data_IF_358626076964
#
_entry.id   IF_358626076964
#
_cell.length_a   1.000
_cell.length_b   1.000
_cell.length_c   1.000
_cell.angle_alpha   90.00
_cell.angle_beta   90.00
_cell.angle_gamma   90.00
#
_symmetry.space_group_name_H-M   'P 1'
#
loop_
_entity.id
_entity.type
_entity.pdbx_description
1 polymer ?
#
# COMPACT_ATOMS: atom_id res chain seq x y z
N UNK A 1 39.57 8.03 -22.39
CA UNK A 1 38.85 8.99 -22.63
C UNK A 1 38.23 9.11 -21.53
N UNK A 2 38.08 10.34 -20.58
CA UNK A 2 37.41 10.06 -18.90
C UNK A 2 36.09 11.19 -19.26
N UNK A 3 34.90 10.50 -19.20
CA UNK A 3 33.78 11.11 -18.59
C UNK A 3 33.19 10.66 -17.04
N UNK A 4 33.99 11.16 -15.96
CA UNK A 4 33.14 11.63 -14.72
C UNK A 4 32.09 12.47 -14.24
N UNK A 5 31.01 11.72 -14.28
CA UNK A 5 29.91 12.51 -13.58
C UNK A 5 29.93 12.90 -11.96
N UNK A 6 30.61 13.65 -11.36
CA UNK A 6 30.31 13.71 -10.22
C UNK A 6 28.55 14.39 -9.61
N UNK A 7 27.41 13.76 -8.81
CA UNK A 7 26.44 14.35 -8.53
C UNK A 7 27.03 14.54 -7.24
N UNK A 8 26.67 16.06 -7.34
CA UNK A 8 26.70 16.74 -5.66
C UNK A 8 25.70 17.05 -5.49
N UNK A 9 24.79 16.04 -4.02
CA UNK A 9 23.86 16.32 -3.95
C UNK A 9 23.67 17.75 -2.85
N UNK A 10 23.08 19.18 -3.36
CA UNK A 10 23.15 20.04 -2.60
C UNK A 10 22.53 20.13 -1.06
N UNK A 11 23.10 19.72 0.02
CA UNK A 11 21.88 19.79 1.40
C UNK A 11 21.42 21.26 1.30
N UNK A 12 20.09 21.70 1.68
CA UNK A 12 19.91 22.73 2.00
C UNK A 12 20.18 23.11 4.01
N UNK A 13 20.72 24.28 3.87
CA UNK A 13 21.05 24.57 5.53
C UNK A 13 19.57 23.99 6.52
N UNK A 14 19.73 24.23 7.48
CA UNK A 14 18.61 23.63 8.39
C UNK A 14 17.85 25.15 8.81
N UNK A 15 16.45 25.16 8.58
CA UNK A 15 15.92 26.68 8.63
C UNK A 15 16.07 26.85 10.32
N UNK A 16 15.93 27.51 11.19
CA UNK A 16 15.74 27.81 12.36
C UNK A 16 14.19 27.88 12.87
N UNK A 17 14.29 27.62 13.76
CA UNK A 17 12.99 27.87 14.66
C UNK A 17 12.78 29.09 14.66
N UNK A 18 11.01 29.54 14.73
CA UNK A 18 10.34 30.82 14.58
C UNK A 18 10.85 30.97 16.11
N UNK A 19 11.43 31.78 16.80
CA UNK A 19 11.89 32.36 17.99
C UNK A 19 10.50 32.59 18.59
N UNK A 20 9.86 32.49 19.86
CA UNK A 20 8.67 32.97 20.48
C UNK A 20 9.39 34.26 20.76
N UNK A 21 8.52 35.01 20.26
CA UNK A 21 8.53 36.51 20.83
C UNK A 21 7.49 36.59 22.12
N UNK A 22 7.62 36.73 23.34
CA UNK A 22 7.09 36.96 24.29
C UNK A 22 6.59 38.65 24.53
N UNK A 23 5.88 38.93 24.94
CA UNK A 23 5.03 40.32 25.50
C UNK A 23 5.14 41.62 24.64
N UNK A 24 3.99 41.82 23.80
CA UNK A 24 3.51 42.54 23.52
C UNK A 24 1.80 42.75 24.15
N UNK A 25 1.81 44.00 25.02
CA UNK A 25 0.10 43.66 25.82
C UNK A 25 -0.52 44.16 24.33
N UNK A 26 -1.74 43.94 23.94
CA UNK A 26 -2.74 43.85 23.14
C UNK A 26 -4.14 43.93 24.73
N UNK A 27 -4.59 44.76 24.99
CA UNK A 27 -5.38 45.19 25.65
C UNK A 27 -6.49 44.57 24.53
N UNK A 28 -7.36 43.81 24.62
CA UNK A 28 -7.86 43.54 23.89
C UNK A 28 -9.45 43.62 24.95
N UNK A 29 -9.80 45.00 24.54
CA UNK A 29 -11.04 45.15 25.33
C UNK A 29 -12.67 43.79 25.30
N UNK A 30 -12.47 43.24 26.05
CA UNK A 30 -13.48 42.35 26.82
C UNK A 30 -15.00 42.88 25.78
N UNK A 31 -15.46 42.69 24.76
CA UNK A 31 -16.85 42.68 24.56
C UNK A 31 -17.31 41.40 25.32
N UNK A 32 -17.95 42.00 25.96
CA UNK A 32 -18.75 40.85 27.03
C UNK A 32 -20.18 40.44 26.05
N UNK A 33 -19.91 39.68 25.33
CA UNK A 33 -21.23 38.83 24.45
C UNK A 33 -22.17 38.33 25.79
N UNK A 34 -23.23 38.67 25.89
CA UNK A 34 -24.40 38.00 26.44
C UNK A 34 -24.73 36.59 25.94
N UNK A 35 -24.66 35.48 26.86
CA UNK A 35 -24.61 34.23 26.61
C UNK A 35 -26.10 34.08 25.53
N UNK A 36 -26.48 33.24 24.47
CA UNK A 36 -27.53 33.01 23.99
C UNK A 36 -28.55 32.71 25.10
N UNK A 37 -29.70 33.02 25.01
CA UNK A 37 -30.45 32.68 26.08
C UNK A 37 -31.23 31.50 25.32
N UNK A 38 -31.02 29.86 25.64
CA UNK A 38 -31.69 28.95 25.13
C UNK A 38 -32.90 28.78 25.49
N UNK A 39 -33.99 29.36 25.03
CA UNK A 39 -35.32 28.72 24.87
C UNK A 39 -35.61 27.57 24.06
N UNK A 40 -36.28 26.47 25.07
CA UNK A 40 -36.28 25.39 24.83
C UNK A 40 -35.44 23.99 24.80
N UNK A 41 -35.49 23.29 25.93
CA UNK A 41 -35.37 22.14 26.32
C UNK A 41 -34.11 21.37 24.77
N UNK A 42 -33.26 21.79 24.25
CA UNK A 42 -32.47 21.06 23.17
C UNK A 42 -32.01 19.97 24.39
N UNK A 43 -31.75 18.55 24.01
CA UNK A 43 -30.99 17.42 25.17
C UNK A 43 -29.22 17.40 23.62
N UNK A 44 -28.32 18.85 24.26
CA UNK A 44 -27.14 18.32 24.60
C UNK A 44 -26.61 17.19 24.70
N UNK A 45 -25.66 16.42 24.36
CA UNK A 45 -25.09 14.96 24.72
C UNK A 45 -23.98 16.29 25.72
N UNK A 46 -24.33 14.94 27.09
CA UNK A 46 -22.92 15.76 28.04
C UNK A 46 -21.20 15.83 27.51
N UNK A 47 -20.94 16.57 28.13
CA UNK A 47 -19.00 16.72 27.86
C UNK A 47 -18.29 15.62 27.83
N UNK A 48 -18.26 14.98 26.31
CA UNK A 48 -17.03 14.55 26.55
C UNK A 48 -15.46 14.59 26.26
N UNK A 49 -14.47 14.20 27.57
CA UNK A 49 -13.90 14.34 27.87
C UNK A 49 -13.14 13.28 27.70
N UNK A 50 -12.16 13.24 26.46
CA UNK A 50 -11.31 12.59 25.80
C UNK A 50 -10.20 12.07 27.35
N UNK A 51 -10.41 10.96 28.11
CA UNK A 51 -9.50 10.48 28.93
C UNK A 51 -8.28 9.88 28.17
N UNK A 52 -6.87 10.40 28.51
CA UNK A 52 -5.87 9.80 28.02
C UNK A 52 -5.83 7.86 28.60
N UNK A 53 -5.51 7.40 27.83
CA UNK A 53 -5.37 5.73 28.37
C UNK A 53 -4.23 5.89 29.87
N UNK A 54 -4.71 5.42 30.47
CA UNK A 54 -3.70 5.36 31.71
C UNK A 54 -2.57 4.93 31.42
N UNK A 55 -1.57 5.60 31.67
CA UNK A 55 0.26 5.39 31.41
C UNK A 55 0.40 4.26 32.06
N UNK A 56 0.42 3.17 31.74
CA UNK A 56 1.26 1.98 32.39
C UNK A 56 1.97 0.94 31.63
N UNK A 57 1.08 1.02 30.57
CA UNK A 57 1.89 0.11 28.88
C UNK A 57 2.30 0.89 28.45
N UNK A 58 3.84 0.65 28.17
CA UNK A 58 4.64 1.39 27.26
C UNK A 58 4.17 1.24 25.91
N UNK A 59 3.94 2.58 25.00
CA UNK A 59 3.77 2.13 23.96
C UNK A 59 4.63 1.69 23.06
N UNK A 60 4.43 0.66 22.44
CA UNK A 60 4.92 -0.53 21.46
C UNK A 60 4.45 -0.58 20.06
N UNK A 61 5.40 0.34 19.39
CA UNK A 61 4.90 0.39 17.83
C UNK A 61 5.07 -0.37 17.00
N UNK A 62 5.62 -2.26 17.95
CA UNK A 62 5.73 -3.21 17.16
C UNK A 62 5.10 -4.15 17.24
N UNK A 63 4.20 -4.05 18.35
CA UNK A 63 2.91 -4.79 18.71
C UNK A 63 2.00 -4.96 17.50
N UNK A 64 1.48 -3.83 16.75
CA UNK A 64 0.81 -3.43 15.71
C UNK A 64 0.75 -4.59 14.73
N UNK A 65 0.60 -6.17 14.47
CA UNK A 65 0.79 -6.54 13.04
C UNK A 65 -0.40 -6.91 12.30
N UNK A 66 -0.13 -6.02 11.05
CA UNK A 66 -1.43 -5.92 10.08
C UNK A 66 -2.11 -7.06 9.54
N UNK A 67 -3.37 -7.48 10.28
CA UNK A 67 -4.39 -8.80 10.44
C UNK A 67 -4.48 -9.35 9.06
N UNK A 68 -4.52 -7.99 7.71
CA UNK A 68 -4.58 -8.67 6.65
C UNK A 68 -3.94 -8.96 6.17
N UNK A 69 -2.95 -10.58 5.15
CA UNK A 69 -2.29 -10.58 4.85
C UNK A 69 -2.74 -10.95 3.17
N UNK A 70 -2.29 -10.08 2.39
CA UNK A 70 -2.31 -10.08 1.14
C UNK A 70 -2.33 -10.96 0.14
N UNK A 71 -3.41 -11.57 -0.33
CA UNK A 71 -3.86 -12.75 -1.11
C UNK A 71 -2.92 -12.85 -2.06
N UNK A 72 -2.18 -13.55 -3.16
CA UNK A 72 -1.42 -13.29 -4.53
C UNK A 72 -2.65 -13.25 -5.64
N UNK A 73 -2.86 -11.96 -6.15
CA UNK A 73 -3.19 -11.58 -6.84
C UNK A 73 -2.79 -11.78 -8.73
N UNK A 74 -3.46 -11.30 -9.54
CA UNK A 74 -3.35 -11.01 -11.04
C UNK A 74 -2.00 -9.64 -11.30
N UNK A 75 -2.25 -9.22 -10.05
CA UNK A 75 -1.43 -7.63 -10.28
C UNK A 75 0.09 -8.32 -9.47
N UNK A 76 -0.22 -9.54 -8.66
CA UNK A 76 1.18 -9.90 -8.11
C UNK A 76 2.67 -10.59 -9.16
N UNK A 77 1.41 -11.15 -10.55
CA UNK A 77 2.32 -11.79 -11.41
C UNK A 77 3.25 -10.59 -12.03
N UNK A 78 2.32 -9.45 -12.50
CA UNK A 78 3.06 -8.47 -13.03
C UNK A 78 4.10 -7.27 -12.35
N UNK A 79 3.78 -7.00 -11.26
CA UNK A 79 4.25 -6.45 -10.00
C UNK A 79 4.22 -6.85 -8.47
N UNK A 80 5.96 -6.46 -8.83
CA UNK A 80 6.62 -7.29 -7.30
C UNK A 80 7.50 -5.98 -6.61
N UNK A 81 7.11 -5.78 -5.71
CA UNK A 81 7.62 -5.04 -5.05
C UNK A 81 9.19 -4.74 -4.99
N UNK A 82 9.74 -3.98 -4.83
CA UNK A 82 11.29 -4.00 -5.03
C UNK A 82 11.75 -4.15 -3.71
N UNK A 83 12.78 -4.93 -3.67
CA UNK A 83 13.84 -5.53 -2.06
C UNK A 83 13.89 -4.45 -1.45
N UNK A 84 13.39 -4.60 -0.06
CA UNK A 84 14.18 -3.34 0.50
C UNK A 84 15.58 -2.81 1.17
N UNK A 85 15.71 -2.03 1.32
CA UNK A 85 17.30 -1.80 1.18
C UNK A 85 17.59 -2.34 2.31
N UNK A 86 16.64 -2.71 3.79
CA UNK A 86 17.86 -3.86 4.69
C UNK A 86 17.52 -4.92 4.37
N UNK A 87 16.23 -5.55 3.48
CA UNK A 87 16.40 -6.98 2.67
C UNK A 87 17.77 -6.72 1.98
N UNK A 88 17.98 -6.24 1.10
CA UNK A 88 19.42 -6.15 0.20
C UNK A 88 20.55 -6.23 1.24
N UNK A 89 20.61 -5.51 2.35
CA UNK A 89 22.11 -5.78 3.01
C UNK A 89 22.22 -6.96 3.88
N UNK A 90 20.73 -7.53 4.06
CA UNK A 90 20.95 -8.76 4.87
C UNK A 90 21.22 -9.31 3.80
N UNK A 91 21.32 -9.34 2.40
CA UNK A 91 21.26 -10.01 1.37
C UNK A 91 22.84 -10.30 0.80
N UNK A 92 23.32 -9.61 1.34
CA UNK A 92 24.80 -9.45 0.99
C UNK A 92 25.67 -8.46 0.09
N UNK A 93 24.03 -6.95 0.40
CA UNK A 93 24.08 -5.88 -0.02
C UNK A 93 23.80 -5.37 -1.79
N UNK A 94 24.08 -4.26 -2.26
CA UNK A 94 23.45 -4.51 -3.50
C UNK A 94 24.72 -4.73 -4.53
N UNK A 95 26.05 -5.25 -4.09
CA UNK A 95 27.48 -5.40 -5.00
C UNK A 95 26.95 -7.08 -5.24
N UNK A 96 26.42 -7.83 -4.37
CA UNK A 96 26.16 -9.21 -4.25
C UNK A 96 24.61 -9.30 -5.45
N UNK A 97 23.80 -8.71 -5.15
CA UNK A 97 22.52 -8.28 -6.06
C UNK A 97 22.62 -7.85 -7.41
N UNK A 98 23.83 -7.26 -7.52
CA UNK A 98 23.93 -6.55 -9.07
C UNK A 98 24.77 -7.94 -9.76
N UNK A 99 25.81 -8.56 -9.07
CA UNK A 99 26.41 -9.61 -9.68
C UNK A 99 25.57 -10.89 -9.76
N UNK A 100 24.24 -11.14 -9.29
CA UNK A 100 23.58 -12.23 -9.53
C UNK A 100 22.35 -11.76 -10.37
N UNK A 101 22.07 -10.52 -10.69
CA UNK A 101 21.08 -10.05 -11.92
C UNK A 101 21.99 -10.28 -12.93
N UNK A 102 23.54 -9.38 -12.84
CA UNK A 102 24.15 -9.49 -14.60
C UNK A 102 24.08 -10.73 -15.18
N UNK A 103 24.87 -12.00 -14.13
CA UNK A 103 24.46 -13.22 -13.76
C UNK A 103 23.17 -14.06 -14.96
N UNK A 104 22.32 -13.77 -14.39
CA UNK A 104 20.75 -13.99 -14.56
C UNK A 104 20.80 -13.32 -15.66
N UNK A 105 20.65 -12.31 -16.38
CA UNK A 105 20.50 -11.07 -17.27
C UNK A 105 21.04 -12.06 -18.62
N UNK A 106 22.71 -12.51 -18.61
CA UNK A 106 23.32 -13.20 -19.11
C UNK A 106 22.88 -14.28 -19.62
N UNK A 107 22.45 -14.98 -18.79
CA UNK A 107 21.71 -16.42 -18.99
C UNK A 107 20.78 -16.28 -19.80
N UNK A 108 19.72 -15.29 -18.95
CA UNK A 108 18.78 -14.84 -20.44
C UNK A 108 19.06 -14.40 -21.78
N UNK A 109 20.33 -13.97 -22.13
CA UNK A 109 20.51 -13.42 -23.64
C UNK A 109 20.86 -14.61 -24.15
N UNK A 110 22.04 -15.38 -23.56
CA UNK A 110 22.32 -17.08 -24.19
C UNK A 110 21.08 -17.41 -24.34
N UNK A 111 20.23 -17.88 -23.94
CA UNK A 111 18.97 -18.45 -23.94
C UNK A 111 18.50 -18.16 -25.47
N UNK A 112 18.53 -16.76 -25.13
CA UNK A 112 17.58 -15.95 -26.77
C UNK A 112 18.70 -16.19 -27.82
N UNK A 113 19.55 -16.19 -27.45
CA UNK A 113 20.56 -16.53 -28.67
C UNK A 113 20.80 -17.78 -29.31
N UNK A 114 20.60 -18.50 -28.12
CA UNK A 114 21.08 -20.54 -28.59
C UNK A 114 19.44 -21.24 -28.72
N UNK A 115 18.45 -20.40 -28.89
CA UNK A 115 16.93 -20.71 -29.37
C UNK A 115 16.64 -22.19 -28.31
N UNK A 116 16.96 -22.03 -27.31
CA UNK A 116 17.14 -23.03 -26.02
C UNK A 116 15.00 -22.48 -26.28
N UNK A 117 14.27 -24.03 -26.33
CA UNK A 117 12.92 -23.77 -26.01
C UNK A 117 12.92 -24.17 -24.36
N UNK A 118 12.39 -22.73 -24.15
CA UNK A 118 12.13 -22.97 -22.79
C UNK A 118 11.14 -23.84 -22.40
N UNK A 119 11.05 -24.44 -21.82
CA UNK A 119 9.88 -25.79 -20.74
C UNK A 119 8.18 -24.63 -20.89
N UNK A 120 7.94 -24.29 -21.46
CA UNK A 120 6.89 -23.79 -21.62
C UNK A 120 5.38 -24.56 -21.45
N UNK A 121 4.56 -24.75 -19.73
CA UNK A 121 4.21 -25.88 -19.93
C UNK A 121 2.97 -25.44 -20.94
N UNK A 122 2.52 -26.16 -21.87
CA UNK A 122 1.55 -25.61 -22.95
C UNK A 122 -0.18 -25.58 -22.06
N UNK A 123 -0.61 -24.08 -22.45
CA UNK A 123 -1.69 -23.56 -21.79
C UNK A 123 -2.62 -24.68 -22.15
N UNK A 124 -2.84 -26.07 -21.77
CA UNK A 124 -4.18 -27.15 -21.30
C UNK A 124 -4.95 -26.31 -20.85
N UNK A 125 -6.30 -26.38 -20.87
CA UNK A 125 -7.56 -25.49 -20.46
C UNK A 125 -7.84 -26.26 -19.44
N UNK A 126 -7.87 -25.24 -18.57
CA UNK A 126 -8.08 -26.26 -17.33
C UNK A 126 -10.21 -26.54 -17.07
N UNK A 127 -10.13 -27.89 -16.96
CA UNK A 127 -11.22 -28.09 -16.85
C UNK A 127 -12.08 -26.70 -16.50
N UNK A 128 -13.04 -26.30 -17.08
CA UNK A 128 -14.33 -25.16 -16.32
C UNK A 128 -14.68 -25.72 -14.66
N UNK A 129 -14.43 -24.30 -13.86
CA UNK A 129 -14.70 -24.96 -12.40
C UNK A 129 -16.07 -25.56 -12.38
N UNK A 130 -16.14 -26.63 -11.36
CA UNK A 130 -17.77 -27.08 -10.95
C UNK A 130 -18.42 -26.54 -10.40
N UNK A 131 -19.97 -25.63 -11.19
CA UNK A 131 -20.51 -24.55 -10.81
C UNK A 131 -21.45 -25.56 -9.56
N UNK A 132 -21.54 -24.63 -7.71
CA UNK A 132 -22.24 -24.93 -6.98
C UNK A 132 -23.75 -25.12 -7.77
N UNK A 133 -25.05 -25.58 -6.88
CA UNK A 133 -25.91 -25.81 -7.54
C UNK A 133 -26.93 -24.72 -7.43
N UNK A 134 -26.39 -24.29 -6.38
CA UNK A 134 -26.98 -22.21 -6.71
C UNK A 134 -26.61 -21.81 -7.90
N UNK A 135 -25.47 -21.72 -7.97
CA UNK A 135 -24.57 -21.15 -9.43
C UNK A 135 -25.59 -21.92 -10.47
N UNK A 136 -25.83 -22.86 -10.44
CA UNK A 136 -26.61 -23.86 -11.79
C UNK A 136 -28.07 -23.27 -11.89
N UNK A 137 -28.69 -22.86 -10.35
CA UNK A 137 -29.96 -22.44 -10.90
C UNK A 137 -30.15 -20.98 -11.23
N UNK A 138 -28.92 -19.97 -10.73
CA UNK A 138 -28.63 -18.97 -11.33
C UNK A 138 -28.68 -18.41 -12.95
N UNK A 139 -27.89 -19.36 -12.97
CA UNK A 139 -27.73 -19.64 -14.88
C UNK A 139 -28.75 -20.00 -15.52
N UNK A 140 -29.73 -21.19 -15.21
CA UNK A 140 -30.83 -21.53 -15.65
C UNK A 140 -31.84 -20.49 -15.63
N UNK A 141 -31.83 -19.77 -14.82
CA UNK A 141 -32.80 -18.36 -14.91
C UNK A 141 -32.53 -17.11 -15.75
N UNK A 142 -31.26 -17.35 -15.66
CA UNK A 142 -30.66 -16.42 -16.49
C UNK A 142 -30.65 -16.43 -18.43
N UNK A 143 -30.47 -17.80 -18.13
CA UNK A 143 -30.76 -18.82 -19.69
C UNK A 143 -32.53 -18.24 -20.06
N UNK A 144 -33.16 -18.55 -19.38
CA UNK A 144 -34.59 -18.77 -19.98
C UNK A 144 -35.14 -17.44 -20.32
N UNK A 145 -34.67 -16.19 -19.66
CA UNK A 145 -34.73 -14.76 -20.07
C UNK A 145 -33.42 -14.42 -21.47
N UNK A 146 -32.32 -14.77 -21.81
CA UNK A 146 -31.26 -14.50 -22.85
C UNK A 146 -31.13 -15.92 -23.79
N UNK A 147 -31.58 -16.30 -23.89
CA UNK A 147 -31.27 -17.85 -25.59
C UNK A 147 -30.44 -17.99 -25.43
N UNK A 148 -29.79 -18.94 -24.44
CA UNK A 148 -28.50 -19.26 -24.40
C UNK A 148 -28.17 -20.56 -25.59
N UNK A 149 -28.80 -20.59 -26.17
CA UNK A 149 -28.76 -21.60 -26.73
C UNK A 149 -27.39 -21.64 -28.00
N UNK A 150 -26.20 -21.50 -27.54
CA UNK A 150 -25.03 -21.50 -28.70
C UNK A 150 -23.48 -21.48 -28.49
N UNK A 151 -23.50 -22.24 -26.96
CA UNK A 151 -22.06 -22.42 -26.35
C UNK A 151 -21.52 -23.64 -26.48
N UNK A 152 -22.01 -24.73 -27.26
CA UNK A 152 -21.66 -26.48 -26.70
C UNK A 152 -21.65 -27.06 -27.49
N UNK A 153 -21.16 -26.95 -29.33
CA UNK A 153 -20.69 -27.52 -30.34
C UNK A 153 -19.37 -27.48 -30.98
#
# INVERSE_FOLDING_TARGET
MMLAGTVQAQQAPPTPPPVAVTDGQAEVAQDEIPPPQADGNVTTLGEVRALKPEDDEPLDLYRFKNPVQAESNRFSKSWSEPPTPEQVSMSGGYLLMGINYGLMAAAKGLHKLTNGRDQIQSAIARPPPELTEQQLRRAADYCEGADCAAAGR
#
